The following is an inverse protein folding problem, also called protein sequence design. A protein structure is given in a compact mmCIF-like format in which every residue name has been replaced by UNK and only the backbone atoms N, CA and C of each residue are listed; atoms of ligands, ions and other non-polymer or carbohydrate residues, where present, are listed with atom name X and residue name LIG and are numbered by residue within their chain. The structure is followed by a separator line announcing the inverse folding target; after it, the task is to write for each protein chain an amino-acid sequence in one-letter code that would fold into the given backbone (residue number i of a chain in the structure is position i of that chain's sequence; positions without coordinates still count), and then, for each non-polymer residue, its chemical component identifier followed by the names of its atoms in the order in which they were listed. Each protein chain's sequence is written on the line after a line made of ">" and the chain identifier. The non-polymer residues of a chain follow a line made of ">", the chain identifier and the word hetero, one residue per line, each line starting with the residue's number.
data_IF_854038818232
#
_entry.id   IF_854038818232
#
_cell.length_a   1.000
_cell.length_b   1.000
_cell.length_c   1.000
_cell.angle_alpha   90.00
_cell.angle_beta   90.00
_cell.angle_gamma   90.00
#
_symmetry.space_group_name_H-M   'P 1'
#
loop_
_entity.id
_entity.type
_entity.pdbx_description
1 polymer ?
#
# COMPACT_ATOMS: atom_id res chain seq x y z
N UNK A 1 -8.15 -14.80 12.90
CA UNK A 1 -7.56 -14.83 11.47
C UNK A 1 -6.81 -13.48 11.20
N UNK A 2 -5.62 -13.33 10.50
CA UNK A 2 -4.90 -12.25 10.29
C UNK A 2 -4.71 -12.11 8.87
N UNK A 3 -4.68 -11.27 8.66
CA UNK A 3 -4.56 -10.56 7.90
C UNK A 3 -3.03 -9.70 7.50
N UNK A 4 -2.04 -10.34 6.20
CA UNK A 4 -0.91 -9.32 6.49
C UNK A 4 -0.99 -8.35 5.54
N UNK A 5 -0.73 -7.27 5.72
CA UNK A 5 -0.62 -5.17 5.18
C UNK A 5 0.19 -4.77 4.88
N UNK A 6 0.60 -4.61 4.19
CA UNK A 6 1.92 -3.86 3.47
C UNK A 6 1.43 -1.61 3.49
N UNK A 7 2.47 -1.73 4.21
CA UNK A 7 1.93 0.28 3.53
C UNK A 7 2.86 0.55 2.91
N UNK A 8 2.34 1.38 1.61
CA UNK A 8 3.15 1.75 0.98
C UNK A 8 2.86 3.70 1.21
N UNK A 9 4.19 4.25 0.81
CA UNK A 9 4.17 5.67 0.83
C UNK A 9 4.70 6.21 0.07
N UNK A 10 3.98 7.28 -0.53
CA UNK A 10 4.90 8.21 -1.87
C UNK A 10 6.19 9.15 -1.63
N UNK A 11 6.86 8.92 -3.00
CA UNK A 11 8.10 10.16 -2.25
C UNK A 11 7.45 11.91 -2.89
N UNK A 12 6.04 12.24 -3.49
CA UNK A 12 5.61 12.83 -4.00
C UNK A 12 4.62 13.65 -2.97
N UNK A 13 4.42 12.96 -1.88
CA UNK A 13 3.69 13.76 -0.88
C UNK A 13 3.87 13.19 0.39
N UNK A 14 3.86 14.02 1.39
CA UNK A 14 4.43 13.25 2.75
C UNK A 14 3.52 12.64 3.39
N UNK A 15 2.17 12.69 3.45
CA UNK A 15 1.30 12.16 4.06
C UNK A 15 -0.20 11.09 3.40
N UNK A 16 0.87 10.64 2.03
CA UNK A 16 0.10 9.80 1.89
C UNK A 16 0.39 8.46 1.79
N UNK A 17 -0.53 7.48 2.19
CA UNK A 17 -0.02 5.95 2.20
C UNK A 17 -1.42 5.58 1.77
N UNK A 18 -0.97 4.01 1.18
CA UNK A 18 -1.62 3.56 0.39
C UNK A 18 -1.60 1.59 1.01
N UNK A 19 -2.75 1.24 2.17
CA UNK A 19 -2.24 -0.18 2.67
C UNK A 19 -2.94 -0.82 1.51
N UNK A 20 -2.40 -1.92 1.23
CA UNK A 20 -2.92 -3.15 0.78
C UNK A 20 -2.32 -4.63 1.39
N UNK A 21 -3.38 -5.57 1.14
CA UNK A 21 -3.29 -6.45 1.72
C UNK A 21 -2.35 -7.48 0.84
N UNK A 22 -1.25 -8.19 1.51
CA UNK A 22 -0.11 -8.73 0.62
C UNK A 22 -0.33 -9.45 -0.24
N UNK A 23 -1.59 -10.34 0.39
CA UNK A 23 -1.46 -11.18 -0.91
C UNK A 23 -2.71 -10.57 -2.46
N UNK A 24 -3.08 -9.67 -2.36
CA UNK A 24 -3.57 -8.79 -3.36
C UNK A 24 -2.60 -8.15 -4.09
N UNK A 25 -1.39 -7.63 -3.72
CA UNK A 25 -0.45 -6.79 -3.67
C UNK A 25 -0.99 -5.77 -4.26
N UNK A 26 -0.37 -5.17 -4.95
CA UNK A 26 -0.40 -3.69 -6.36
C UNK A 26 -1.66 -4.34 -7.36
N UNK A 27 -1.40 -5.34 -7.70
CA UNK A 27 -2.30 -5.33 -8.62
C UNK A 27 -3.71 -5.05 -8.80
N UNK A 28 -4.51 -5.33 -7.33
CA UNK A 28 -6.03 -4.90 -6.99
C UNK A 28 -5.58 -3.22 -7.07
N UNK A 29 -4.91 -2.70 -7.40
CA UNK A 29 -4.97 -1.02 -6.88
C UNK A 29 -5.03 -0.09 -8.32
N UNK A 30 -6.05 0.46 -8.97
CA UNK A 30 -6.12 0.91 -9.94
C UNK A 30 -5.07 1.82 -10.64
N UNK A 31 -4.50 1.44 -11.91
CA UNK A 31 -3.26 2.24 -12.40
C UNK A 31 -3.81 4.01 -12.08
N UNK A 32 -4.84 4.26 -12.50
CA UNK A 32 -5.06 5.80 -12.69
C UNK A 32 -4.48 5.87 -11.03
N UNK A 33 -4.97 5.27 -10.15
CA UNK A 33 -4.46 5.67 -8.92
C UNK A 33 -2.82 5.27 -8.24
N UNK A 34 -2.53 5.01 -9.03
CA UNK A 34 -1.28 4.11 -8.76
C UNK A 34 -0.08 5.66 -9.34
N UNK A 35 -0.59 6.27 -10.32
CA UNK A 35 -0.61 7.02 -11.12
C UNK A 35 -0.27 8.70 -10.16
N UNK A 36 -1.21 8.57 -9.73
CA UNK A 36 -1.47 9.79 -8.92
C UNK A 36 -0.20 9.64 -7.18
N UNK A 37 -0.39 8.33 -7.08
CA UNK A 37 0.53 8.05 -6.09
C UNK A 37 2.03 8.10 -6.26
N UNK A 38 2.18 7.85 -7.34
CA UNK A 38 3.66 7.79 -7.59
C UNK A 38 4.04 6.87 -7.44
N UNK A 39 5.73 6.46 -7.67
CA UNK A 39 6.66 5.21 -6.80
C UNK A 39 5.93 4.78 -5.44
N UNK A 40 5.35 3.86 -5.31
CA UNK A 40 5.33 3.02 -4.08
C UNK A 40 6.14 2.96 -3.48
N UNK A 41 6.53 3.23 -2.42
CA UNK A 41 7.58 2.46 -0.90
C UNK A 41 7.36 2.22 -0.25
N UNK A 42 7.81 0.94 0.45
CA UNK A 42 7.06 -0.14 1.17
C UNK A 42 7.96 0.61 2.40
N UNK A 43 7.06 1.33 3.45
CA UNK A 43 7.67 1.90 4.61
C UNK A 43 7.01 0.77 5.65
N UNK A 44 6.06 0.00 5.89
CA UNK A 44 5.89 -0.91 7.08
C UNK A 44 5.17 -2.07 6.65
N UNK A 45 5.74 -2.97 7.34
CA UNK A 45 4.42 -4.40 7.10
C UNK A 45 4.25 -4.78 8.44
N UNK A 46 2.80 -5.25 8.75
CA UNK A 46 2.15 -5.77 9.43
C UNK A 46 1.12 -7.04 9.57
N UNK A 47 0.61 -7.78 10.31
CA UNK A 47 -0.46 -8.16 10.21
C UNK A 47 -1.45 -7.97 10.96
N UNK A 48 -2.78 -7.67 10.75
CA UNK A 48 -3.41 -7.08 11.19
C UNK A 48 -4.71 -8.16 11.71
N UNK A 49 -4.68 -8.12 12.84
CA UNK A 49 -5.54 -9.63 14.16
C UNK A 49 -7.19 -9.01 13.54
N UNK A 50 -7.45 -10.08 13.32
CA UNK A 50 -8.99 -9.66 13.55
C UNK A 50 -9.88 -10.48 14.55
#
# INVERSE_FOLDING_TARGET
>A
MGVEVVVYKTNKKRDLYLYVAVTDGLDRVPQALLRQFGEPLEALRFELVL
#
